data_IF_395936729478
#
_entry.id   IF_395936729478
#
_cell.length_a   1.000
_cell.length_b   1.000
_cell.length_c   1.000
_cell.angle_alpha   90.00
_cell.angle_beta   90.00
_cell.angle_gamma   90.00
#
_symmetry.space_group_name_H-M   'P 1'
#
loop_
_entity.id
_entity.type
_entity.pdbx_description
1 polymer ?
#
# COMPACT_ATOMS: atom_id res chain seq x y z
N UNK A 1 18.74 -5.60 -28.09
CA UNK A 1 18.95 -5.46 -26.83
C UNK A 1 18.00 -6.17 -25.91
N UNK A 2 19.21 -7.17 -25.34
CA UNK A 2 18.74 -8.48 -24.49
C UNK A 2 18.73 -7.91 -23.08
N UNK A 3 17.02 -7.19 -22.37
CA UNK A 3 16.83 -6.40 -21.13
C UNK A 3 17.43 -8.09 -19.96
N UNK A 4 18.62 -7.89 -19.37
CA UNK A 4 18.81 -8.79 -18.61
C UNK A 4 17.44 -8.83 -17.32
N UNK A 5 16.84 -9.98 -17.45
CA UNK A 5 15.86 -9.76 -16.39
C UNK A 5 16.35 -10.66 -15.19
N UNK A 6 16.55 -9.92 -14.17
CA UNK A 6 16.81 -10.08 -12.61
C UNK A 6 15.82 -11.55 -12.47
N UNK A 7 16.14 -12.74 -11.96
CA UNK A 7 16.01 -14.11 -11.86
C UNK A 7 15.01 -13.78 -10.53
N UNK A 8 15.71 -13.14 -9.61
CA UNK A 8 15.31 -12.85 -7.98
C UNK A 8 14.03 -11.63 -7.80
N UNK A 9 13.48 -12.23 -6.87
CA UNK A 9 12.18 -11.01 -6.49
C UNK A 9 12.69 -9.99 -6.17
N UNK A 10 12.33 -8.75 -6.46
CA UNK A 10 12.32 -7.22 -5.66
C UNK A 10 11.52 -6.85 -4.36
N UNK A 11 12.14 -7.21 -3.44
CA UNK A 11 11.39 -6.54 -1.96
C UNK A 11 11.79 -4.99 -1.69
N UNK A 12 10.71 -4.34 -2.32
CA UNK A 12 10.56 -2.87 -1.70
C UNK A 12 10.08 -2.39 -0.40
N UNK A 13 10.98 -1.81 0.47
CA UNK A 13 10.32 -1.20 1.96
C UNK A 13 9.83 -0.26 1.55
N UNK A 14 8.67 0.56 2.66
CA UNK A 14 8.02 1.73 2.37
C UNK A 14 8.34 2.57 3.78
N UNK A 15 8.70 3.45 3.26
CA UNK A 15 9.66 4.24 4.43
C UNK A 15 9.29 5.97 4.91
N UNK A 16 8.32 6.34 5.52
CA UNK A 16 7.22 5.60 6.49
C UNK A 16 6.14 4.76 5.83
N UNK A 17 5.62 4.44 6.20
CA UNK A 17 4.30 3.40 6.18
C UNK A 17 2.92 4.54 5.43
N UNK A 18 3.45 5.32 4.93
CA UNK A 18 2.47 6.15 4.30
C UNK A 18 2.27 6.47 3.07
N UNK A 19 1.95 5.76 1.98
CA UNK A 19 1.64 5.77 0.40
C UNK A 19 1.56 6.78 0.22
N UNK A 20 1.42 8.14 -0.04
CA UNK A 20 0.99 9.48 0.09
C UNK A 20 2.47 10.04 -0.14
N UNK A 21 3.25 10.00 0.94
CA UNK A 21 4.38 10.43 1.39
C UNK A 21 5.95 9.59 2.02
N UNK A 22 6.57 9.04 0.71
CA UNK A 22 6.66 7.59 1.24
C UNK A 22 8.40 7.36 0.54
N UNK A 23 8.81 6.90 0.93
CA UNK A 23 10.27 6.28 0.04
C UNK A 23 10.45 4.87 0.06
N UNK A 24 10.41 4.25 -1.29
CA UNK A 24 10.53 2.88 -1.47
C UNK A 24 11.78 2.21 -2.11
N UNK A 25 13.10 1.31 -0.78
CA UNK A 25 13.78 1.21 -0.55
C UNK A 25 14.13 -0.08 -0.88
N UNK A 26 15.23 -0.51 -1.48
CA UNK A 26 15.31 -2.01 -2.23
C UNK A 26 16.23 -2.48 -0.93
N UNK A 27 16.49 -4.13 -1.16
CA UNK A 27 16.97 -4.49 0.22
C UNK A 27 18.21 -4.21 0.20
N UNK A 28 19.24 -3.59 -0.71
CA UNK A 28 20.12 -3.48 -0.45
C UNK A 28 20.34 -1.67 -0.16
N UNK A 29 19.01 -1.04 0.45
CA UNK A 29 18.99 0.46 0.68
C UNK A 29 18.82 1.30 -0.43
N UNK A 30 18.86 1.05 -1.82
CA UNK A 30 18.94 2.31 -2.52
C UNK A 30 16.85 2.29 -3.01
N UNK A 31 17.46 3.54 -2.81
CA UNK A 31 15.97 4.43 -3.46
C UNK A 31 15.92 4.46 -4.63
N UNK A 32 14.26 3.84 -4.63
CA UNK A 32 14.07 3.17 -6.25
C UNK A 32 13.31 4.31 -6.91
N UNK A 33 12.24 4.87 -5.75
CA UNK A 33 10.99 5.29 -6.24
C UNK A 33 11.23 6.61 -4.98
N UNK A 34 10.45 7.78 -4.85
CA UNK A 34 9.96 8.45 -4.15
C UNK A 34 8.45 9.31 -4.26
N UNK A 35 7.85 9.14 -3.07
CA UNK A 35 6.41 9.65 -3.54
C UNK A 35 6.05 10.68 -2.26
N UNK A 36 5.79 12.05 -2.78
CA UNK A 36 5.42 13.30 -2.25
C UNK A 36 3.64 13.48 -2.95
N UNK A 37 3.52 14.42 -1.86
CA UNK A 37 1.74 14.36 -1.76
C UNK A 37 2.02 16.11 -1.22
N UNK A 38 1.30 17.17 -2.87
CA UNK A 38 1.58 18.50 -2.64
C UNK A 38 0.19 19.05 -2.50
N UNK A 39 -0.09 19.63 -1.42
CA UNK A 39 -1.46 20.62 -1.17
C UNK A 39 -0.92 22.25 -1.72
N UNK A 40 -2.01 22.43 -2.90
CA UNK A 40 -1.98 23.86 -2.96
C UNK A 40 -3.34 24.22 -2.67
N UNK A 41 -3.59 25.55 -2.95
CA UNK A 41 -5.13 26.03 -2.60
C UNK A 41 -5.66 25.65 -3.79
N UNK A 42 -5.73 25.04 -4.69
CA UNK A 42 -6.36 24.48 -5.73
C UNK A 42 -6.61 23.23 -6.01
N UNK A 43 -5.53 22.74 -5.59
CA UNK A 43 -5.42 21.18 -6.30
C UNK A 43 -4.39 20.30 -4.62
N UNK A 44 -4.66 18.89 -4.17
CA UNK A 44 -3.65 18.57 -3.87
C UNK A 44 -3.13 16.77 -4.82
N UNK A 45 -2.08 17.11 -4.72
CA UNK A 45 -1.28 15.79 -5.85
C UNK A 45 -0.21 14.71 -5.62
N UNK A 46 -0.50 13.49 -5.43
CA UNK A 46 0.77 12.99 -5.20
C UNK A 46 1.48 12.30 -6.63
N UNK A 47 2.71 12.88 -6.59
CA UNK A 47 3.62 12.68 -7.58
C UNK A 47 4.54 11.20 -7.34
N UNK A 48 4.54 10.17 -7.79
CA UNK A 48 5.65 9.17 -8.14
C UNK A 48 6.44 9.13 -8.85
N UNK A 49 7.97 9.19 -7.86
CA UNK A 49 8.73 9.94 -8.94
C UNK A 49 9.95 8.89 -9.02
N UNK A 50 10.84 8.14 -10.03
CA UNK A 50 12.19 7.46 -10.17
C UNK A 50 12.82 7.79 -9.43
N UNK A 51 13.95 6.90 -9.48
CA UNK A 51 15.31 7.13 -8.92
C UNK A 51 16.27 7.91 -9.16
N UNK A 52 15.72 8.54 -10.74
CA UNK A 52 16.51 9.66 -11.38
C UNK A 52 15.43 11.59 -11.24
N UNK A 53 14.56 11.23 -10.26
CA UNK A 53 13.57 11.90 -9.78
C UNK A 53 12.56 13.02 -10.79
N UNK A 54 12.55 11.97 -11.92
CA UNK A 54 11.39 11.78 -13.04
C UNK A 54 10.30 11.60 -12.32
N UNK A 55 9.22 12.16 -12.97
CA UNK A 55 7.86 11.99 -12.35
C UNK A 55 7.40 10.96 -13.18
N UNK A 56 6.66 9.89 -12.49
CA UNK A 56 6.29 8.35 -13.52
C UNK A 56 4.69 8.46 -14.21
N UNK A 57 4.02 8.89 -12.74
CA UNK A 57 2.90 9.00 -12.53
C UNK A 57 2.42 9.82 -11.73
N UNK A 58 1.46 10.98 -11.83
CA UNK A 58 0.72 11.70 -10.52
C UNK A 58 -0.80 11.40 -10.69
N UNK A 59 -1.18 11.76 -9.22
CA UNK A 59 -2.81 11.35 -8.99
C UNK A 59 -3.16 12.71 -8.71
N UNK A 60 -4.21 13.38 -9.50
CA UNK A 60 -4.54 14.78 -8.42
C UNK A 60 -5.65 14.56 -8.19
N UNK A 61 -6.02 15.10 -6.87
CA UNK A 61 -7.08 14.67 -5.57
C UNK A 61 -8.36 15.36 -6.17
N UNK A 62 -9.52 14.91 -5.98
CA UNK A 62 -10.74 15.90 -6.23
C UNK A 62 -11.90 15.34 -5.19
N UNK A 63 -12.22 16.34 -4.55
CA UNK A 63 -13.10 16.31 -3.54
C UNK A 63 -14.64 15.90 -3.46
N UNK A 64 -15.21 15.88 -4.91
CA UNK A 64 -16.19 15.80 -5.60
C UNK A 64 -16.38 14.80 -6.49
N UNK A 65 -15.24 14.88 -7.34
CA UNK A 65 -15.33 13.86 -8.72
C UNK A 65 -14.80 12.92 -8.23
N UNK A 66 -14.26 11.48 -9.25
CA UNK A 66 -13.05 10.72 -9.21
C UNK A 66 -11.79 11.30 -9.21
N UNK A 67 -10.77 10.38 -8.04
CA UNK A 67 -9.47 11.01 -8.52
C UNK A 67 -8.92 11.26 -10.04
N UNK A 68 -7.97 12.15 -10.77
CA UNK A 68 -7.34 12.04 -11.96
C UNK A 68 -5.60 11.76 -12.22
N UNK A 69 -5.98 10.61 -12.66
CA UNK A 69 -4.46 9.87 -12.97
C UNK A 69 -3.97 10.21 -13.78
N UNK A 70 -2.19 10.52 -14.33
CA UNK A 70 -1.20 10.77 -15.01
C UNK A 70 -0.44 9.76 -15.68
N UNK A 71 -0.16 8.78 -16.35
CA UNK A 71 0.52 7.92 -16.08
C UNK A 71 1.77 8.50 -17.56
N UNK A 72 3.37 8.53 -17.11
CA UNK A 72 4.09 9.11 -18.28
C UNK A 72 3.62 10.26 -18.65
N UNK A 73 4.06 10.32 -20.27
CA UNK A 73 3.74 11.59 -21.23
C UNK A 73 2.17 11.60 -21.56
N UNK A 74 1.30 10.56 -20.94
CA UNK A 74 -0.28 10.25 -21.45
C UNK A 74 -1.37 11.73 -20.74
N UNK A 75 -2.05 11.74 -21.55
CA UNK A 75 -3.32 12.53 -20.75
C UNK A 75 -3.67 12.46 -19.59
N UNK A 76 -4.03 13.19 -18.97
CA UNK A 76 -4.59 13.05 -17.51
C UNK A 76 -6.11 12.07 -17.60
N UNK A 77 -6.78 10.69 -17.10
CA UNK A 77 -7.65 10.33 -17.29
C UNK A 77 -8.73 10.25 -15.84
N UNK A 78 -9.66 9.82 -16.13
CA UNK A 78 -10.09 8.94 -14.58
C UNK A 78 -9.36 7.80 -13.45
N UNK A 79 -9.17 7.75 -12.55
CA UNK A 79 -8.81 6.25 -11.67
C UNK A 79 -9.45 4.87 -12.12
N UNK A 80 -10.83 5.57 -12.48
CA UNK A 80 -12.12 4.19 -12.79
C UNK A 80 -11.92 4.16 -14.15
N UNK A 81 -11.23 4.91 -15.01
CA UNK A 81 -11.24 4.53 -15.88
C UNK A 81 -9.79 3.80 -16.67
N UNK A 82 -8.61 4.09 -15.87
CA UNK A 82 -7.29 3.42 -16.31
C UNK A 82 -7.60 1.96 -15.17
N UNK A 83 -8.11 2.06 -13.92
CA UNK A 83 -8.30 1.15 -12.97
C UNK A 83 -9.54 0.87 -13.08
N UNK A 84 -10.26 -0.65 -13.47
CA UNK A 84 -11.80 -1.07 -13.45
C UNK A 84 -11.88 -1.54 -12.28
N UNK A 85 -12.67 -1.33 -11.88
CA UNK A 85 -13.42 -2.56 -10.57
C UNK A 85 -14.45 -3.76 -11.20
N UNK A 86 -14.38 -4.83 -10.47
CA UNK A 86 -15.12 -5.37 -11.22
C UNK A 86 -17.11 -5.18 -11.13
N UNK A 87 -17.44 -5.47 -11.79
CA UNK A 87 -18.96 -5.80 -11.78
C UNK A 87 -19.63 -6.58 -10.86
N UNK A 88 -19.35 -7.60 -10.58
CA UNK A 88 -19.34 -8.83 -10.13
C UNK A 88 -19.65 -8.38 -9.07
N UNK A 89 -20.91 -8.67 -8.21
CA UNK A 89 -21.10 -8.29 -6.68
C UNK A 89 -20.01 -9.31 -6.03
N UNK A 90 -19.85 -8.96 -4.61
CA UNK A 90 -18.80 -9.13 -3.60
C UNK A 90 -17.25 -9.61 -4.22
N UNK A 91 -17.13 -9.02 -5.27
CA UNK A 91 -16.00 -9.79 -6.01
C UNK A 91 -15.22 -7.65 -6.31
N UNK A 92 -14.05 -8.18 -5.30
CA UNK A 92 -13.30 -6.77 -4.84
C UNK A 92 -12.03 -6.31 -5.70
N UNK A 93 -12.03 -7.24 -7.31
CA UNK A 93 -11.51 -7.10 -8.19
C UNK A 93 -11.20 -5.41 -8.72
N UNK A 94 -9.76 -5.32 -9.12
CA UNK A 94 -9.66 -3.97 -10.05
C UNK A 94 -8.64 -4.87 -10.70
N UNK A 95 -9.18 -4.02 -12.17
CA UNK A 95 -8.03 -4.88 -13.58
C UNK A 95 -7.58 -3.43 -14.12
N UNK A 96 -6.78 -3.51 -14.75
CA UNK A 96 -5.85 -2.87 -15.79
C UNK A 96 -5.64 -3.09 -16.97
N UNK A 97 -4.61 -2.04 -18.24
CA UNK A 97 -4.16 -3.06 -19.00
C UNK A 97 -3.19 -1.84 -19.13
N UNK A 98 -2.03 -2.52 -19.48
CA UNK A 98 -0.54 -2.03 -20.01
C UNK A 98 -0.86 -1.63 -21.67
N UNK A 99 0.57 -0.76 -21.60
CA UNK A 99 0.82 -0.48 -23.11
C UNK A 99 0.43 -1.53 -24.14
N UNK A 100 0.83 -2.91 -24.05
CA UNK A 100 0.98 -3.76 -24.60
C UNK A 100 0.28 -4.49 -24.75
N UNK A 101 -0.86 -4.04 -24.28
CA UNK A 101 -2.39 -4.71 -24.24
C UNK A 101 -2.65 -6.22 -23.42
N UNK A 102 -1.45 -6.12 -22.30
CA UNK A 102 -2.11 -7.29 -21.13
C UNK A 102 -2.30 -6.81 -20.11
N UNK A 103 -3.37 -7.78 -19.91
CA UNK A 103 -3.94 -7.39 -18.71
C UNK A 103 -3.42 -8.03 -17.38
N UNK A 104 -3.88 -6.93 -16.20
CA UNK A 104 -3.23 -7.26 -14.75
C UNK A 104 -4.54 -6.81 -13.82
N UNK A 105 -4.87 -7.89 -12.76
CA UNK A 105 -5.58 -7.81 -11.66
C UNK A 105 -5.45 -7.48 -10.83
N UNK A 106 -5.08 -6.81 -9.81
CA UNK A 106 -5.41 -6.81 -8.42
C UNK A 106 -6.64 -7.36 -7.50
N UNK A 107 -6.22 -7.61 -6.36
CA UNK A 107 -7.12 -8.69 -5.75
C UNK A 107 -6.67 -8.18 -4.28
N UNK A 108 -7.80 -8.22 -3.17
CA UNK A 108 -7.62 -7.89 -2.14
C UNK A 108 -8.12 -6.50 -1.62
N UNK A 109 -8.54 -5.70 -2.43
CA UNK A 109 -9.31 -4.40 -2.32
C UNK A 109 -10.46 -4.33 -1.25
N UNK A 110 -10.67 -5.52 -0.18
CA UNK A 110 -11.30 -5.78 0.60
C UNK A 110 -10.61 -5.24 2.17
N UNK A 111 -11.41 -4.53 3.15
CA UNK A 111 -10.96 -4.44 4.24
C UNK A 111 -10.19 -5.35 5.11
N UNK A 112 -9.26 -5.41 5.77
CA UNK A 112 -8.54 -6.41 6.31
C UNK A 112 -7.51 -7.60 5.46
N UNK A 113 -7.60 -7.20 4.18
CA UNK A 113 -7.01 -8.15 3.23
C UNK A 113 -6.10 -7.10 2.68
N UNK A 114 -4.86 -8.20 1.81
CA UNK A 114 -3.82 -7.10 1.09
C UNK A 114 -3.80 -7.26 -0.22
N UNK A 115 -3.26 -6.23 -0.78
CA UNK A 115 -2.98 -6.36 -2.43
C UNK A 115 -2.30 -7.41 -2.76
N UNK A 116 -2.50 -8.05 -3.83
CA UNK A 116 -1.93 -9.01 -4.89
C UNK A 116 -2.31 -8.44 -6.27
N UNK A 117 -1.54 -8.69 -6.33
CA UNK A 117 -1.50 -8.38 -8.81
C UNK A 117 -1.29 -9.91 -9.76
N UNK A 118 -2.35 -10.29 -10.10
CA UNK A 118 -1.94 -11.75 -10.82
C UNK A 118 -2.01 -10.79 -12.18
N UNK A 119 -1.55 -11.42 -13.46
CA UNK A 119 -1.11 -11.17 -14.51
C UNK A 119 -2.26 -12.49 -15.96
N UNK A 120 -3.02 -11.77 -16.35
CA UNK A 120 -3.66 -12.68 -17.47
C UNK A 120 -3.24 -14.20 -18.23
N UNK A 121 -1.73 -13.49 -18.77
CA UNK A 121 -0.41 -14.56 -18.91
C UNK A 121 -0.93 -16.22 -18.78
N UNK A 122 -0.70 -16.59 -17.28
CA UNK A 122 -0.82 -17.34 -16.68
C UNK A 122 -1.89 -17.75 -16.23
N UNK A 123 -3.25 -17.05 -16.76
CA UNK A 123 -4.65 -17.46 -16.70
C UNK A 123 -4.79 -16.78 -14.95
N UNK A 124 -4.26 -15.59 -14.30
CA UNK A 124 -4.45 -15.28 -13.29
C UNK A 124 -3.86 -16.01 -12.18
N UNK A 125 -3.11 -17.34 -12.45
CA UNK A 125 -2.77 -18.73 -11.49
C UNK A 125 -2.01 -17.82 -10.22
N UNK A 126 -0.87 -17.28 -10.69
CA UNK A 126 -0.04 -16.81 -9.57
C UNK A 126 0.23 -14.95 -8.77
N UNK A 127 0.33 -14.71 -7.86
CA UNK A 127 0.78 -13.07 -7.61
C UNK A 127 1.91 -13.23 -8.23
N UNK A 128 2.25 -11.96 -9.27
CA UNK A 128 3.25 -11.35 -9.72
C UNK A 128 4.21 -10.31 -8.78
N UNK A 129 2.67 -9.84 -7.66
CA UNK A 129 3.26 -8.88 -6.67
C UNK A 129 2.57 -8.96 -5.47
N UNK A 130 3.04 -8.72 -4.29
CA UNK A 130 1.99 -9.13 -3.32
C UNK A 130 2.68 -7.74 -1.73
N UNK A 131 1.95 -7.36 -1.61
CA UNK A 131 1.80 -6.00 -0.84
C UNK A 131 1.77 -6.61 1.29
N UNK A 132 2.39 -6.36 1.97
CA UNK A 132 2.28 -6.39 3.47
C UNK A 132 2.32 -5.35 3.62
N UNK A 133 1.42 -5.36 4.94
CA UNK A 133 0.90 -3.64 5.81
C UNK A 133 2.49 -3.69 6.47
N UNK A 134 2.50 -2.47 7.36
CA UNK A 134 3.24 -2.60 8.31
C UNK A 134 2.31 -3.80 9.58
N UNK A 135 3.14 -4.25 10.54
CA UNK A 135 2.01 -4.65 11.65
C UNK A 135 2.91 -5.00 12.80
N UNK A 136 2.73 -4.59 14.26
CA UNK A 136 3.10 -4.83 15.22
C UNK A 136 3.14 -6.56 15.65
N UNK A 137 4.28 -6.73 15.45
CA UNK A 137 4.76 -8.82 15.56
C UNK A 137 5.50 -8.73 17.28
N UNK A 138 4.49 -8.93 18.17
CA UNK A 138 4.79 -9.86 19.59
C UNK A 138 5.77 -11.00 19.37
N UNK A 139 6.98 -10.80 19.58
CA UNK A 139 8.01 -11.85 19.91
C UNK A 139 7.43 -13.34 20.41
N UNK A 140 7.59 -14.06 19.86
CA UNK A 140 7.11 -15.32 20.32
C UNK A 140 8.16 -15.54 21.67
N UNK A 141 7.03 -15.50 23.28
CA UNK A 141 7.43 -16.27 24.32
C UNK A 141 8.64 -17.55 24.10
N UNK A 142 9.29 -17.64 23.32
CA UNK A 142 10.20 -18.97 23.05
C UNK A 142 10.07 -19.27 24.54
N UNK A 143 8.99 -20.87 25.02
CA UNK A 143 9.58 -21.66 26.54
C UNK A 143 10.83 -22.69 25.86
N UNK A 144 11.75 -21.80 25.89
CA UNK A 144 13.25 -22.70 25.89
C UNK A 144 13.19 -22.71 27.46
N UNK A 145 13.20 -23.84 28.20
CA UNK A 145 13.18 -23.99 29.35
C UNK A 145 14.78 -24.22 29.70
N UNK A 146 15.54 -23.06 30.01
CA UNK A 146 16.73 -23.39 30.54
C UNK A 146 16.81 -24.38 31.28
N UNK A 147 17.59 -25.76 31.30
CA UNK A 147 17.56 -26.96 31.96
C UNK A 147 17.98 -26.32 33.45
N UNK A 148 19.03 -25.65 33.11
CA UNK A 148 19.91 -25.27 34.38
C UNK A 148 20.26 -23.88 35.31
N UNK A 149 18.60 -23.30 35.08
CA UNK A 149 18.33 -22.27 35.94
C UNK A 149 17.36 -22.66 36.82
N UNK A 150 18.64 -22.45 38.43
CA UNK A 150 17.44 -23.07 39.34
C UNK A 150 16.19 -22.67 39.78
N UNK A 151 16.32 -21.55 39.35
CA UNK A 151 14.45 -20.61 39.71
C UNK A 151 13.77 -20.35 38.36
N UNK A 152 12.92 -21.16 38.28
CA UNK A 152 11.82 -20.51 37.13
C UNK A 152 11.31 -19.27 37.54
N UNK A 153 11.92 -18.06 37.01
CA UNK A 153 11.35 -16.56 37.10
C UNK A 153 9.60 -16.46 36.34
N UNK A 154 9.08 -16.92 37.11
CA UNK A 154 7.15 -16.48 36.39
C UNK A 154 7.30 -15.34 36.21
N UNK A 155 7.85 -14.41 36.25
CA UNK A 155 7.75 -13.17 35.59
C UNK A 155 7.70 -13.09 34.26
N UNK A 156 6.45 -12.75 33.63
CA UNK A 156 6.10 -12.50 31.87
C UNK A 156 7.26 -10.84 31.61
N UNK A 157 8.56 -11.96 31.02
CA UNK A 157 9.66 -10.61 30.70
C UNK A 157 8.85 -9.76 29.15
N UNK A 158 8.49 -8.70 30.08
CA UNK A 158 7.51 -7.78 29.15
C UNK A 158 8.72 -7.46 27.62
N UNK A 159 8.88 -7.81 26.88
CA UNK A 159 9.30 -7.99 25.79
C UNK A 159 8.42 -6.97 25.06
N UNK A 160 9.47 -5.54 24.50
CA UNK A 160 8.31 -4.49 23.84
C UNK A 160 8.57 -5.32 22.24
N UNK A 161 7.04 -4.36 21.53
CA UNK A 161 6.52 -5.06 20.44
C UNK A 161 7.24 -4.47 19.21
N UNK A 162 7.73 -5.27 18.49
CA UNK A 162 8.99 -4.89 17.44
C UNK A 162 7.76 -4.63 15.94
N UNK A 163 8.20 -4.02 15.50
CA UNK A 163 7.31 -3.39 13.95
C UNK A 163 7.84 -3.80 13.08
N UNK A 164 7.15 -4.67 12.23
CA UNK A 164 7.67 -5.32 10.61
C UNK A 164 7.28 -4.02 10.14
N UNK A 165 8.09 -3.46 9.17
CA UNK A 165 7.96 -2.56 8.25
C UNK A 165 6.69 -3.36 6.85
N UNK A 166 5.94 -2.11 6.00
CA UNK A 166 5.70 -2.48 5.17
C UNK A 166 6.40 -2.59 3.90
N UNK A 167 5.76 -3.80 3.13
CA UNK A 167 7.18 -3.90 2.16
C UNK A 167 5.99 -4.82 0.82
N UNK A 168 6.37 -4.20 -0.28
CA UNK A 168 6.32 -4.59 -1.77
C UNK A 168 7.15 -5.63 -2.50
N UNK A 169 6.34 -6.67 -2.74
CA UNK A 169 7.34 -7.73 -3.14
C UNK A 169 7.06 -8.09 -4.84
N UNK A 170 8.03 -7.90 -6.05
CA UNK A 170 7.99 -7.89 -7.00
C UNK A 170 8.76 -9.27 -7.93
N UNK A 171 7.94 -10.25 -8.35
CA UNK A 171 8.23 -11.29 -9.11
C UNK A 171 8.90 -10.54 -10.45
N UNK A 172 10.61 -11.28 -10.84
CA UNK A 172 10.68 -11.09 -12.05
C UNK A 172 9.42 -10.44 -13.12
N UNK A 173 8.27 -10.99 -13.28
CA UNK A 173 7.59 -10.54 -14.05
C UNK A 173 6.70 -9.40 -13.97
N UNK A 174 6.59 -8.89 -12.53
CA UNK A 174 6.12 -8.00 -12.27
C UNK A 174 7.29 -6.49 -12.46
N UNK A 175 8.56 -7.03 -12.78
CA UNK A 175 9.37 -5.95 -12.50
C UNK A 175 9.23 -5.53 -14.10
N UNK A 176 9.34 -6.47 -15.09
CA UNK A 176 8.99 -5.75 -16.72
C UNK A 176 7.70 -5.00 -16.83
N UNK A 177 6.82 -4.26 -15.70
CA UNK A 177 5.90 -3.53 -15.77
C UNK A 177 6.04 -2.46 -14.56
N UNK A 178 7.10 -2.56 -13.64
CA UNK A 178 7.37 -1.78 -12.11
C UNK A 178 7.22 -0.97 -12.36
N UNK A 179 7.06 0.21 -13.14
CA UNK A 179 6.45 1.73 -12.85
C UNK A 179 5.22 1.52 -12.49
N UNK A 180 4.35 0.57 -13.38
CA UNK A 180 3.14 0.71 -13.62
C UNK A 180 2.47 -0.01 -12.43
N UNK A 181 3.40 -1.25 -11.76
CA UNK A 181 2.65 -1.75 -10.62
C UNK A 181 3.11 -0.89 -9.56
N UNK A 182 3.87 0.05 -9.00
CA UNK A 182 4.50 0.78 -8.20
C UNK A 182 3.31 2.12 -8.09
N UNK A 183 3.13 2.63 -9.15
CA UNK A 183 1.83 3.57 -9.61
C UNK A 183 0.13 3.27 -9.09
N UNK A 184 -0.14 2.06 -9.95
CA UNK A 184 -1.10 1.26 -9.62
C UNK A 184 -0.99 1.25 -8.37
N UNK A 185 -0.42 0.24 -7.38
CA UNK A 185 -0.74 -0.15 -5.85
C UNK A 185 -0.29 1.31 -5.25
N UNK A 186 0.45 2.37 -5.22
CA UNK A 186 0.39 3.72 -4.66
C UNK A 186 -0.87 3.86 -4.19
N UNK A 187 -1.52 4.01 -5.53
CA UNK A 187 -2.66 4.98 -5.41
C UNK A 187 -3.87 3.92 -5.41
N UNK A 188 -4.23 2.90 -5.40
CA UNK A 188 -4.97 1.76 -5.09
C UNK A 188 -5.14 1.82 -3.45
N UNK A 189 -3.87 1.78 -2.21
CA UNK A 189 -3.95 1.76 -1.25
C UNK A 189 -3.81 3.03 -0.66
N UNK A 190 -3.89 4.30 -1.22
CA UNK A 190 -4.48 5.63 -0.66
C UNK A 190 -6.00 5.58 -0.77
N UNK A 191 -6.54 5.18 -1.99
CA UNK A 191 -8.20 5.00 -1.57
C UNK A 191 -8.64 3.76 -0.84
N UNK A 192 -7.61 2.50 -0.42
CA UNK A 192 -8.08 2.00 0.62
C UNK A 192 -8.09 2.18 1.79
N UNK A 193 -7.11 2.94 1.94
CA UNK A 193 -7.02 3.48 3.30
C UNK A 193 -7.82 4.78 3.83
N UNK A 194 -8.13 5.94 2.74
CA UNK A 194 -8.87 6.27 2.75
C UNK A 194 -10.40 6.20 3.32
N UNK A 195 -10.94 4.67 2.79
CA UNK A 195 -12.08 4.32 2.47
C UNK A 195 -12.29 3.54 4.11
N UNK A 196 -11.32 2.70 4.78
CA UNK A 196 -11.20 2.27 5.94
C UNK A 196 -11.00 3.29 7.23
N UNK A 197 -10.47 4.45 6.75
CA UNK A 197 -10.77 5.58 7.66
C UNK A 197 -11.81 6.46 8.12
N UNK A 198 -12.70 6.14 6.92
CA UNK A 198 -13.75 6.97 6.61
C UNK A 198 -14.88 5.99 7.74
N UNK A 199 -14.88 4.51 7.36
CA UNK A 199 -15.86 3.58 8.23
C UNK A 199 -15.92 3.34 9.86
N UNK A 200 -14.66 3.69 9.54
CA UNK A 200 -13.80 3.79 11.25
C UNK A 200 -14.45 4.68 11.69
N UNK A 201 -14.48 6.29 11.24
CA UNK A 201 -14.76 7.49 11.72
C UNK A 201 -16.81 7.12 12.03
N UNK A 202 -16.93 6.59 10.83
CA UNK A 202 -18.58 6.22 10.70
C UNK A 202 -19.22 5.21 12.17
N UNK A 203 -18.13 4.45 12.35
CA UNK A 203 -18.60 3.26 13.18
C UNK A 203 -18.44 3.95 14.69
N UNK A 204 -17.37 4.83 15.08
CA UNK A 204 -17.11 5.36 16.28
C UNK A 204 -18.24 6.76 16.29
N UNK A 205 -18.58 7.39 15.37
CA UNK A 205 -19.81 8.36 15.44
C UNK A 205 -21.10 7.71 16.43
N UNK A 206 -21.49 6.24 15.46
CA UNK A 206 -22.80 5.06 15.44
C UNK A 206 -22.76 5.20 17.30
N UNK A 207 -21.19 4.78 17.31
CA UNK A 207 -20.87 3.73 18.55
C UNK A 207 -20.62 4.93 20.01
N UNK A 208 -20.71 5.86 19.96
CA UNK A 208 -21.20 6.70 20.97
C UNK A 208 -21.58 7.12 21.78
N UNK A 209 -22.27 7.16 22.83
CA UNK A 209 -23.51 6.84 23.69
C UNK A 209 -23.36 8.81 23.48
N UNK A 210 -25.04 9.42 23.93
CA UNK A 210 -25.09 10.53 24.29
C UNK A 210 -25.17 10.87 25.54
N UNK A 211 -23.22 10.96 26.16
CA UNK A 211 -23.05 10.90 27.27
C UNK A 211 -22.20 12.40 27.55
N UNK A 212 -23.01 13.28 27.92
CA UNK A 212 -22.24 14.62 29.01
C UNK A 212 -20.91 15.32 28.83
N UNK A 213 -21.22 16.66 27.92
CA UNK A 213 -20.27 17.74 28.00
C UNK A 213 -19.47 17.61 29.33
N UNK A 214 -17.94 17.34 28.85
CA UNK A 214 -17.31 17.73 29.50
C UNK A 214 -15.49 16.80 29.44
N UNK A 215 -15.01 17.11 27.88
CA UNK A 215 -13.79 15.90 27.99
C UNK A 215 -13.39 16.85 26.67
N UNK A 216 -12.18 18.19 26.36
CA UNK A 216 -11.76 18.17 25.31
C UNK A 216 -10.58 16.57 24.84
N UNK A 217 -11.46 16.32 23.70
CA UNK A 217 -10.90 15.17 22.62
C UNK A 217 -9.69 16.04 22.20
N UNK A 218 -8.56 15.78 21.64
CA UNK A 218 -7.55 16.41 21.33
C UNK A 218 -7.44 15.14 19.97
N UNK A 219 -7.98 15.54 18.90
CA UNK A 219 -7.88 14.59 17.70
C UNK A 219 -6.60 15.40 17.10
N UNK A 220 -5.57 14.04 17.17
CA UNK A 220 -4.50 14.27 16.45
C UNK A 220 -4.89 13.92 15.05
N UNK A 221 -5.19 14.51 14.18
CA UNK A 221 -4.63 14.67 12.49
C UNK A 221 -3.85 13.90 12.09
N UNK A 222 -3.23 12.96 12.60
CA UNK A 222 -2.26 11.93 11.45
C UNK A 222 -2.35 12.06 10.33
N UNK A 223 -2.50 13.38 9.69
CA UNK A 223 -2.42 13.74 8.44
C UNK A 223 -2.08 12.28 6.92
N UNK A 224 -3.05 12.37 6.37
CA UNK A 224 -2.98 11.77 4.73
C UNK A 224 -1.74 12.33 4.14
#
# INVERSE_FOLDING_TARGET
MIIDVPEDNLLLTLTPDNVSNTVLISEDGERLYTVITEHTKKTTVTSVRNSRDDVIASLEWRDVLPDKVTVGKNKPVLVTDWMKRSLIPFKDDISFVDDRGRKYKWKGNSAGRSFELFCADDSYASAITRFQRSRRVHPKISSELNPNASTPSLAPTLVNPVWTPATLTLTPRAMQIQDLVISSFLFLEKTHRTNEQEHQVRADALGTPAMGVLGRYRVSNGGV
#
